data_IF_327584791844
#
_entry.id   IF_327584791844
#
_cell.length_a   1.000
_cell.length_b   1.000
_cell.length_c   1.000
_cell.angle_alpha   90.00
_cell.angle_beta   90.00
_cell.angle_gamma   90.00
#
_symmetry.space_group_name_H-M   'P 1'
#
loop_
_entity.id
_entity.type
_entity.pdbx_description
1 polymer ?
#
# COMPACT_ATOMS: atom_id res chain seq x y z
N UNK A 1 -1.71 -16.82 18.83
CA UNK A 1 -1.23 -16.65 17.78
C UNK A 1 -1.20 -17.43 16.57
N UNK A 2 -2.05 -16.76 15.23
CA UNK A 2 -1.91 -17.21 14.32
C UNK A 2 -1.06 -18.00 13.55
N UNK A 3 -0.92 -18.60 13.32
CA UNK A 3 0.48 -19.70 12.26
C UNK A 3 0.64 -19.09 11.19
N UNK A 4 1.74 -18.00 10.41
CA UNK A 4 1.55 -17.61 9.26
C UNK A 4 1.48 -18.98 8.14
N UNK A 5 0.99 -18.95 7.50
CA UNK A 5 1.74 -19.73 6.36
C UNK A 5 3.00 -19.92 5.54
N UNK A 6 3.77 -20.77 6.11
CA UNK A 6 5.26 -20.45 5.18
C UNK A 6 4.88 -20.30 2.94
N UNK A 7 6.09 -19.52 3.39
CA UNK A 7 6.06 -18.61 1.60
C UNK A 7 6.74 -19.73 1.13
N UNK A 8 6.21 -20.30 -0.41
CA UNK A 8 7.15 -20.90 -1.54
C UNK A 8 8.19 -20.43 -1.72
N UNK A 9 9.49 -21.06 -1.94
CA UNK A 9 10.51 -20.69 -2.12
C UNK A 9 11.08 -20.56 -3.96
N UNK A 10 9.90 -21.57 -5.03
CA UNK A 10 10.06 -21.44 -6.07
C UNK A 10 9.52 -20.32 -6.75
N UNK A 11 10.69 -19.86 -7.91
CA UNK A 11 9.88 -18.30 -8.31
C UNK A 11 8.32 -18.26 -8.95
N UNK A 12 8.18 -19.54 -9.75
CA UNK A 12 6.10 -19.47 -10.27
C UNK A 12 5.10 -18.90 -8.90
N UNK A 13 5.76 -20.12 -8.06
CA UNK A 13 4.50 -20.23 -6.45
C UNK A 13 5.03 -19.24 -5.73
N UNK A 14 6.00 -18.34 -5.76
CA UNK A 14 5.85 -17.47 -4.99
C UNK A 14 5.89 -15.92 -5.54
N UNK A 15 5.66 -16.12 -7.20
CA UNK A 15 5.16 -14.64 -7.68
C UNK A 15 3.20 -14.90 -7.95
N UNK A 16 2.88 -16.11 -7.58
CA UNK A 16 1.49 -16.36 -7.47
C UNK A 16 1.13 -15.53 -6.54
N UNK A 17 1.94 -15.75 -5.00
CA UNK A 17 1.53 -15.26 -3.47
C UNK A 17 1.73 -13.55 -3.49
N UNK A 18 2.75 -13.09 -4.38
CA UNK A 18 2.72 -11.91 -4.29
C UNK A 18 2.14 -10.96 -5.38
N UNK A 19 1.44 -11.87 -6.20
CA UNK A 19 0.09 -11.53 -6.94
C UNK A 19 -0.93 -11.07 -6.32
N UNK A 20 -0.99 -12.32 -5.30
CA UNK A 20 -2.25 -12.03 -4.03
C UNK A 20 -2.30 -10.43 -3.44
N UNK A 21 -0.72 -11.03 -2.85
CA UNK A 21 -0.73 -10.08 -1.91
C UNK A 21 -0.69 -8.03 -2.33
N UNK A 22 -0.61 -8.40 -4.10
CA UNK A 22 -0.64 -7.16 -4.53
C UNK A 22 -2.14 -6.59 -4.78
N UNK A 23 -3.06 -7.36 -4.99
CA UNK A 23 -4.02 -7.45 -5.33
C UNK A 23 -5.00 -6.69 -4.32
N UNK A 24 -4.26 -7.92 -2.61
CA UNK A 24 -5.01 -7.02 -1.34
C UNK A 24 -4.67 -5.59 -0.79
N UNK A 25 -3.60 -5.43 -1.39
CA UNK A 25 -2.80 -4.14 -0.90
C UNK A 25 -3.25 -2.95 -1.81
N UNK A 26 -3.26 -3.12 -3.17
CA UNK A 26 -4.06 -2.52 -4.22
C UNK A 26 -5.73 -2.33 -3.81
N UNK A 27 -6.47 -3.39 -3.48
CA UNK A 27 -7.79 -3.10 -3.19
C UNK A 27 -7.46 -1.95 -1.30
N UNK A 28 -7.13 -2.58 -0.27
CA UNK A 28 -6.48 -1.59 0.66
C UNK A 28 -6.60 0.30 0.44
N UNK A 29 -5.33 0.01 -0.28
CA UNK A 29 -5.04 1.52 -0.62
C UNK A 29 -6.15 2.51 -1.16
N UNK A 30 -6.55 1.85 -2.42
CA UNK A 30 -8.37 2.13 -3.36
C UNK A 30 -9.77 2.61 -2.01
N UNK A 31 -9.46 1.59 -1.04
CA UNK A 31 -10.86 1.60 -0.62
C UNK A 31 -10.22 3.04 0.39
N UNK A 32 -8.88 2.94 1.32
CA UNK A 32 -8.44 4.04 2.33
C UNK A 32 -8.57 5.25 1.48
N UNK A 33 -8.16 5.84 0.62
CA UNK A 33 -8.70 6.60 -0.72
C UNK A 33 -9.63 7.02 -0.75
N UNK A 34 -10.61 6.72 -0.94
CA UNK A 34 -12.13 6.77 -1.26
C UNK A 34 -12.68 7.00 0.13
N UNK A 35 -12.10 6.31 1.05
CA UNK A 35 -12.83 6.67 2.40
C UNK A 35 -12.40 7.80 3.11
N UNK A 36 -11.23 8.19 3.39
CA UNK A 36 -10.43 9.39 4.12
C UNK A 36 -9.79 10.30 2.74
N UNK A 37 -9.64 10.80 1.84
CA UNK A 37 -8.60 11.05 0.76
C UNK A 37 -7.85 11.70 1.34
N UNK A 38 -7.05 13.06 1.20
CA UNK A 38 -6.42 13.74 1.36
C UNK A 38 -6.01 13.23 3.35
N UNK A 39 -6.92 13.06 4.14
CA UNK A 39 -6.89 13.46 5.35
C UNK A 39 -5.84 12.19 6.37
N UNK A 40 -5.83 10.94 5.63
CA UNK A 40 -5.20 9.88 6.24
C UNK A 40 -4.33 9.29 4.85
N UNK A 41 -4.34 9.79 3.51
CA UNK A 41 -3.05 9.64 2.77
C UNK A 41 -1.89 10.24 2.07
N UNK A 42 -0.97 9.98 2.49
CA UNK A 42 0.09 10.83 1.29
C UNK A 42 0.25 11.03 0.14
N UNK A 43 0.20 11.92 -0.72
CA UNK A 43 -0.08 12.35 -1.71
C UNK A 43 1.50 12.59 -2.50
N UNK A 44 2.07 12.08 -3.05
CA UNK A 44 3.79 12.06 -3.52
C UNK A 44 3.66 12.78 -5.14
N UNK A 45 4.24 13.45 -5.57
CA UNK A 45 4.94 14.12 -7.15
C UNK A 45 3.69 15.05 -7.13
N UNK A 46 3.59 15.69 -8.57
CA UNK A 46 2.78 16.41 -9.66
C UNK A 46 2.03 16.23 -10.48
N UNK A 47 1.77 17.11 -11.49
CA UNK A 47 1.11 16.75 -12.89
C UNK A 47 2.61 16.41 -13.57
N UNK A 48 3.50 16.70 -13.62
CA UNK A 48 4.65 16.76 -14.11
C UNK A 48 4.85 14.78 -14.42
N UNK A 49 4.97 14.46 -12.77
CA UNK A 49 6.04 13.33 -12.63
C UNK A 49 5.02 12.22 -12.29
N UNK A 50 3.41 12.55 -11.63
CA UNK A 50 2.30 11.87 -11.71
C UNK A 50 2.19 11.35 -10.27
N UNK A 51 1.23 11.38 -9.64
CA UNK A 51 0.97 10.77 -8.08
C UNK A 51 0.95 9.54 -7.52
N UNK A 52 1.47 9.41 -6.21
CA UNK A 52 1.86 7.75 -5.76
C UNK A 52 1.09 8.49 -4.49
N UNK A 53 -0.42 7.44 -4.34
CA UNK A 53 -1.37 7.73 -3.03
C UNK A 53 -0.86 6.45 -2.32
N UNK A 54 -0.48 6.87 -0.71
CA UNK A 54 -0.05 6.03 0.19
C UNK A 54 -0.83 6.20 1.47
N UNK A 55 -1.41 5.05 1.83
CA UNK A 55 -1.83 5.24 3.32
C UNK A 55 -0.94 5.63 4.50
N UNK A 56 -1.29 6.82 4.94
CA UNK A 56 -0.52 6.60 6.09
C UNK A 56 -0.80 6.31 7.50
N UNK A 57 0.27 5.49 7.87
CA UNK A 57 0.88 4.64 9.40
C UNK A 57 -0.01 5.43 10.72
N UNK A 58 0.24 6.47 10.59
CA UNK A 58 -0.53 7.01 11.66
C UNK A 58 -1.15 7.96 11.50
N UNK A 59 -1.84 8.76 12.28
CA UNK A 59 -2.74 10.25 12.62
C UNK A 59 -2.01 11.14 12.66
N UNK A 60 -0.88 11.00 13.47
CA UNK A 60 0.38 12.01 13.65
C UNK A 60 1.25 12.14 12.82
N UNK A 61 1.69 11.36 11.60
CA UNK A 61 2.52 11.50 11.14
C UNK A 61 2.38 12.40 9.83
N UNK A 62 2.93 13.57 9.93
CA UNK A 62 2.90 14.49 8.95
C UNK A 62 3.94 13.83 7.89
N UNK A 63 3.37 14.52 6.75
CA UNK A 63 4.49 14.09 5.53
C UNK A 63 6.10 15.19 5.25
N UNK A 64 7.02 13.88 5.61
CA UNK A 64 8.49 14.57 5.50
C UNK A 64 8.74 16.18 4.91
N UNK A 65 9.23 17.19 6.34
CA UNK A 65 9.22 18.97 5.30
C UNK A 65 10.72 18.41 4.81
N UNK A 66 10.56 19.19 3.74
CA UNK A 66 11.95 19.59 2.88
C UNK A 66 13.13 20.79 3.41
#
# INVERSE_FOLDING_TARGET
EADLPTLPTTGKALKAVEDQLDGLTCAYAGAHWWWWGLERNWVLGDDETGYIVVPAPYPEQKFPEN
#
